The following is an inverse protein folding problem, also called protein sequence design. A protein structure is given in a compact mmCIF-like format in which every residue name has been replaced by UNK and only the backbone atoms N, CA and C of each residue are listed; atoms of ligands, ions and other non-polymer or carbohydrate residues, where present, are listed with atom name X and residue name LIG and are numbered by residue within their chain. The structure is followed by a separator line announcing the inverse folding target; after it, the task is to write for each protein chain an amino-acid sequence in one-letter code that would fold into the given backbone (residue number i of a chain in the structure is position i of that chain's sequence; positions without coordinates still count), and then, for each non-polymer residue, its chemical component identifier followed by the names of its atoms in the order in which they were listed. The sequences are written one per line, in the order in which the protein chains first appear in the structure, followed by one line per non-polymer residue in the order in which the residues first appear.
data_IF_617156074604
#
_entry.id   IF_617156074604
#
_cell.length_a   1.000
_cell.length_b   1.000
_cell.length_c   1.000
_cell.angle_alpha   90.00
_cell.angle_beta   90.00
_cell.angle_gamma   90.00
#
_symmetry.space_group_name_H-M   'P 1'
#
loop_
_entity.id
_entity.type
_entity.pdbx_description
1 polymer ?
#
# COMPACT_ATOMS: atom_id res chain seq x y z
N UNK A 1 -18.03 1.74 -36.94
CA UNK A 1 -18.57 1.42 -35.34
C UNK A 1 -17.11 0.45 -34.44
N UNK A 2 -17.20 1.53 -33.68
CA UNK A 2 -15.73 1.10 -32.75
C UNK A 2 -16.21 -0.49 -31.65
N UNK A 3 -16.12 -1.05 -31.97
CA UNK A 3 -15.97 -2.17 -30.66
C UNK A 3 -15.49 -1.87 -29.98
N UNK A 4 -16.54 -1.97 -28.57
CA UNK A 4 -16.36 -1.30 -27.14
C UNK A 4 -16.27 -2.78 -26.77
N UNK A 5 -15.36 -3.70 -26.77
CA UNK A 5 -14.89 -5.11 -26.33
C UNK A 5 -14.53 -4.52 -24.92
N UNK A 6 -14.83 -4.50 -23.88
CA UNK A 6 -13.81 -4.79 -22.44
C UNK A 6 -13.57 -5.66 -22.07
N UNK A 7 -12.26 -5.99 -21.57
CA UNK A 7 -11.28 -7.14 -21.05
C UNK A 7 -11.12 -7.11 -20.04
N UNK A 8 -11.73 -7.93 -19.32
CA UNK A 8 -10.93 -8.45 -17.54
C UNK A 8 -9.96 -9.33 -17.39
N UNK A 9 -9.34 -8.43 -16.50
CA UNK A 9 -8.31 -9.51 -15.96
C UNK A 9 -8.68 -9.69 -14.47
N UNK A 10 -7.51 -10.00 -13.40
CA UNK A 10 -7.96 -10.79 -12.13
C UNK A 10 -6.83 -11.34 -11.29
N UNK A 11 -6.34 -10.70 -10.31
CA UNK A 11 -5.10 -10.98 -9.51
C UNK A 11 -5.67 -10.67 -8.09
N UNK A 12 -5.72 -11.65 -7.41
CA UNK A 12 -5.46 -11.24 -5.87
C UNK A 12 -3.52 -10.76 -5.60
N UNK A 13 -3.99 -9.41 -5.04
CA UNK A 13 -2.93 -8.65 -4.64
C UNK A 13 -2.90 -7.73 -3.16
N UNK A 14 -2.05 -7.16 -2.57
CA UNK A 14 -2.39 -6.32 -1.77
C UNK A 14 -3.33 -7.08 0.11
N UNK A 15 -3.77 -8.42 -0.14
CA UNK A 15 -4.71 -8.92 0.27
C UNK A 15 -5.92 -8.99 -0.27
N UNK A 16 -6.37 -8.60 -1.48
CA UNK A 16 -7.74 -8.84 -2.03
C UNK A 16 -7.43 -9.19 -3.36
N UNK A 17 -9.11 -9.42 -3.77
CA UNK A 17 -9.47 -9.27 -5.56
C UNK A 17 -8.90 -8.20 -6.03
N UNK A 18 -8.64 -7.59 -7.01
CA UNK A 18 -7.89 -6.63 -8.33
C UNK A 18 -8.38 -6.89 -9.43
N UNK A 19 -9.58 -5.97 -9.62
CA UNK A 19 -9.86 -6.46 -11.27
C UNK A 19 -9.47 -5.28 -12.20
N UNK A 20 -8.66 -5.61 -13.43
CA UNK A 20 -8.43 -4.68 -14.39
C UNK A 20 -9.54 -4.58 -15.45
N UNK A 21 -9.78 -3.43 -15.92
CA UNK A 21 -10.37 -3.52 -17.19
C UNK A 21 -9.56 -2.85 -18.47
N UNK A 22 -9.47 -3.64 -19.67
CA UNK A 22 -8.63 -2.69 -20.77
C UNK A 22 -9.81 -2.73 -21.84
N UNK A 23 -9.58 -1.78 -22.83
CA UNK A 23 -10.36 -1.61 -23.73
C UNK A 23 -10.12 -2.25 -25.21
N UNK A 24 -9.40 -3.30 -25.10
CA UNK A 24 -8.10 -3.94 -25.84
C UNK A 24 -7.61 -5.02 -25.27
N UNK A 25 -7.40 -6.38 -26.02
CA UNK A 25 -7.19 -7.10 -25.68
C UNK A 25 -5.64 -7.20 -25.05
N UNK A 26 -5.33 -7.10 -24.14
CA UNK A 26 -3.74 -7.14 -24.50
C UNK A 26 -3.02 -7.80 -22.76
N UNK A 27 -2.91 -8.96 -22.54
CA UNK A 27 -2.49 -9.35 -21.47
C UNK A 27 -1.07 -9.17 -21.04
N UNK A 28 -0.03 -8.54 -21.68
CA UNK A 28 1.44 -8.45 -21.58
C UNK A 28 1.14 -6.88 -21.05
N UNK A 29 0.54 -6.17 -21.27
CA UNK A 29 -0.09 -4.79 -20.51
C UNK A 29 -0.54 -5.28 -19.06
N UNK A 30 -1.69 -6.08 -18.68
CA UNK A 30 -2.29 -6.30 -17.76
C UNK A 30 -1.40 -7.14 -16.94
N UNK A 31 -0.52 -8.03 -17.14
CA UNK A 31 1.11 -8.38 -17.00
C UNK A 31 1.83 -7.45 -16.01
N UNK A 32 2.19 -6.54 -16.51
CA UNK A 32 2.60 -4.79 -16.42
C UNK A 32 2.15 -4.35 -15.00
N UNK A 33 0.80 -4.50 -15.18
CA UNK A 33 0.17 -3.58 -14.58
C UNK A 33 -0.01 -4.08 -12.85
N UNK A 34 0.19 -5.80 -13.15
CA UNK A 34 -0.38 -6.24 -12.15
C UNK A 34 1.37 -6.83 -11.25
N UNK A 35 2.45 -6.45 -11.85
CA UNK A 35 3.98 -6.56 -11.24
C UNK A 35 4.22 -5.02 -11.12
N UNK A 36 3.61 -3.92 -11.54
CA UNK A 36 3.61 -2.83 -10.67
C UNK A 36 3.03 -2.66 -9.57
N UNK A 37 1.83 -3.02 -9.12
CA UNK A 37 0.84 -3.11 -8.01
C UNK A 37 2.25 -3.86 -6.98
N UNK A 38 2.09 -5.25 -7.67
CA UNK A 38 2.72 -6.55 -6.36
C UNK A 38 4.10 -5.43 -6.17
N UNK A 39 5.12 -4.83 -7.46
CA UNK A 39 6.42 -4.24 -6.50
C UNK A 39 5.84 -2.60 -5.51
N UNK A 40 4.83 -2.65 -5.13
CA UNK A 40 4.58 -1.82 -4.49
C UNK A 40 3.48 -1.66 -3.54
N UNK A 41 3.39 -2.89 -3.86
CA UNK A 41 3.26 -3.97 -2.31
C UNK A 41 4.14 -4.16 -1.58
N UNK A 42 5.17 -4.15 -2.16
CA UNK A 42 6.50 -5.19 -1.60
C UNK A 42 6.89 -3.65 -0.88
N UNK A 43 6.98 -2.44 -1.81
CA UNK A 43 7.90 -1.45 -1.04
C UNK A 43 7.22 -0.95 0.06
N UNK A 44 5.33 -0.68 0.34
CA UNK A 44 4.94 -0.23 1.16
C UNK A 44 4.52 -1.08 2.22
N UNK A 45 4.59 -2.26 1.94
CA UNK A 45 3.44 -3.10 3.05
C UNK A 45 4.19 -3.22 4.54
N UNK A 46 3.44 -2.82 5.25
CA UNK A 46 3.46 -3.09 7.19
C UNK A 46 3.40 -4.34 7.52
N UNK A 47 3.34 -5.24 6.77
CA UNK A 47 2.94 -6.50 7.11
C UNK A 47 3.77 -7.52 7.15
N UNK A 48 4.89 -7.64 6.90
CA UNK A 48 6.19 -8.18 6.66
C UNK A 48 7.47 -7.44 7.31
N UNK A 49 8.29 -8.42 7.60
CA UNK A 49 9.87 -8.07 8.09
C UNK A 49 10.54 -6.78 7.43
N UNK A 50 10.51 -7.21 5.94
CA UNK A 50 11.78 -6.14 4.79
C UNK A 50 10.74 -5.65 4.31
N UNK A 51 10.59 -4.02 4.65
CA UNK A 51 10.17 -2.99 3.43
C UNK A 51 10.86 -1.51 3.70
N UNK A 52 11.01 -0.85 2.53
CA UNK A 52 11.10 0.50 2.86
C UNK A 52 10.63 1.14 4.15
N UNK A 53 9.36 1.17 3.79
CA UNK A 53 8.30 1.75 5.31
C UNK A 53 9.05 1.31 6.53
N UNK A 54 8.85 -0.39 6.67
CA UNK A 54 9.76 -0.69 7.72
C UNK A 54 11.10 -0.42 8.25
N UNK A 55 11.85 -0.22 7.29
CA UNK A 55 12.78 0.23 7.22
C UNK A 55 13.24 2.20 8.34
N UNK A 56 12.11 2.79 7.61
CA UNK A 56 11.38 3.84 8.31
C UNK A 56 11.24 3.55 9.47
N UNK A 57 10.27 2.81 9.75
CA UNK A 57 9.85 2.34 11.03
C UNK A 57 10.56 1.75 11.91
N UNK A 58 11.72 1.07 11.61
CA UNK A 58 12.97 0.22 12.67
C UNK A 58 13.71 1.78 12.95
N UNK A 59 13.87 2.85 12.13
CA UNK A 59 14.84 3.79 12.50
C UNK A 59 13.72 4.91 13.20
N UNK A 60 12.68 4.86 13.18
CA UNK A 60 11.83 5.18 14.06
C UNK A 60 12.34 6.31 15.22
N UNK A 61 12.31 7.89 15.39
CA UNK A 61 13.33 8.13 16.54
C UNK A 61 15.40 8.15 16.36
N UNK A 62 15.85 7.61 15.77
CA UNK A 62 17.05 7.50 15.77
C UNK A 62 17.69 7.76 14.56
N UNK A 63 17.36 7.62 13.63
CA UNK A 63 18.25 8.55 12.04
C UNK A 63 17.41 8.72 11.24
N UNK A 64 17.37 9.37 10.19
CA UNK A 64 16.92 9.38 8.64
C UNK A 64 17.43 8.28 8.16
N UNK A 65 16.21 7.71 7.48
CA UNK A 65 16.57 6.73 6.29
C UNK A 65 16.29 7.22 5.01
N UNK A 66 16.94 7.11 3.99
CA UNK A 66 16.84 7.08 2.03
C UNK A 66 15.88 6.19 1.81
N UNK A 67 14.67 6.43 0.91
CA UNK A 67 13.74 5.61 0.43
C UNK A 67 13.48 6.51 -1.26
N UNK A 68 13.27 5.32 -1.69
CA UNK A 68 12.82 5.04 -3.43
C UNK A 68 11.58 6.85 -3.60
N UNK A 69 12.03 7.40 -4.68
CA UNK A 69 11.01 8.72 -5.06
C UNK A 69 9.70 8.05 -4.36
N UNK A 70 9.02 7.18 -5.28
CA UNK A 70 7.39 6.75 -4.95
C UNK A 70 6.75 6.84 -3.89
N UNK A 71 8.32 5.99 -2.47
CA UNK A 71 8.12 6.01 -1.42
C UNK A 71 7.72 7.16 -0.85
N UNK A 72 8.78 8.53 -0.67
CA UNK A 72 9.21 9.18 -0.73
C UNK A 72 7.84 10.16 -0.53
N UNK A 73 7.34 10.19 -1.77
CA UNK A 73 6.38 11.19 -2.39
C UNK A 73 5.12 10.29 -1.65
N UNK A 74 4.77 9.44 -1.27
CA UNK A 74 3.23 8.83 -0.79
C UNK A 74 3.30 9.13 0.57
N UNK A 75 4.85 8.60 1.16
CA UNK A 75 4.37 9.68 2.98
C UNK A 75 4.29 10.69 3.31
N UNK A 76 4.96 11.67 1.72
CA UNK A 76 5.02 13.02 2.19
C UNK A 76 3.25 13.77 1.66
N UNK A 77 2.67 12.82 0.73
CA UNK A 77 0.95 12.91 0.59
C UNK A 77 0.12 12.82 2.15
N UNK A 78 0.57 11.71 2.51
CA UNK A 78 -0.50 10.80 3.58
C UNK A 78 0.19 12.08 4.45
N UNK A 79 1.80 12.66 4.89
CA UNK A 79 1.45 13.63 6.40
C UNK A 79 1.11 14.54 5.78
N UNK A 80 0.71 15.26 4.66
CA UNK A 80 -0.34 16.52 4.34
C UNK A 80 -1.42 16.25 4.62
N UNK A 81 -2.18 14.95 4.51
CA UNK A 81 -3.37 14.98 4.80
C UNK A 81 -3.55 14.11 5.84
N UNK A 82 -2.71 13.93 7.19
CA UNK A 82 -2.67 14.18 8.32
C UNK A 82 -2.62 15.70 9.03
N UNK A 83 -2.40 16.51 8.60
CA UNK A 83 -1.74 17.82 9.11
C UNK A 83 -2.88 18.68 8.33
N UNK A 84 -4.03 18.29 7.80
CA UNK A 84 -5.44 18.95 7.31
C UNK A 84 -5.71 19.58 8.88
N UNK A 85 -6.26 20.74 9.04
CA UNK A 85 -7.46 20.67 10.84
C UNK A 85 -8.32 19.76 11.00
N UNK A 86 -8.03 19.10 11.69
CA UNK A 86 -9.41 18.40 12.06
C UNK A 86 -9.92 17.21 11.51
N UNK A 87 -8.50 16.57 10.96
CA UNK A 87 -7.71 15.54 10.40
C UNK A 87 -8.49 14.22 11.28
N UNK A 88 -9.47 13.39 10.88
CA UNK A 88 -9.13 12.29 11.28
C UNK A 88 -7.84 11.00 10.69
N UNK A 89 -7.76 11.39 9.59
CA UNK A 89 -6.62 10.62 9.15
C UNK A 89 -4.79 10.79 9.84
N UNK A 90 -4.41 9.29 10.52
CA UNK A 90 -3.01 9.93 10.91
C UNK A 90 -2.19 8.82 10.35
N UNK A 91 -1.09 9.07 9.53
CA UNK A 91 -0.24 8.31 9.35
C UNK A 91 0.78 7.39 10.42
N UNK A 92 1.01 7.96 11.63
CA UNK A 92 1.79 7.73 12.43
C UNK A 92 0.92 6.83 13.54
N UNK A 93 -0.32 6.36 13.12
CA UNK A 93 -1.05 5.45 14.09
C UNK A 93 -0.72 4.08 14.56
N UNK A 94 -0.02 3.31 13.74
CA UNK A 94 0.61 2.21 13.68
C UNK A 94 1.01 1.71 14.83
N UNK A 95 1.72 1.94 16.28
CA UNK A 95 1.61 1.29 17.09
C UNK A 95 0.53 1.23 18.20
N UNK A 96 -0.85 2.41 18.19
CA UNK A 96 -2.06 2.12 18.81
C UNK A 96 -2.80 0.98 17.88
N UNK A 97 -2.64 1.07 16.55
CA UNK A 97 -3.47 -0.42 15.86
C UNK A 97 -2.62 -1.48 16.02
N UNK A 98 -1.66 -1.87 16.27
CA UNK A 98 -0.53 -2.79 16.90
C UNK A 98 -1.00 -3.37 18.43
N UNK A 99 -0.79 -2.23 19.21
CA UNK A 99 -1.56 -2.91 20.39
C UNK A 99 -3.30 -3.20 20.64
N UNK A 100 -4.17 -2.41 19.97
CA UNK A 100 -5.42 -3.19 19.79
C UNK A 100 -5.75 -4.47 19.11
N UNK A 101 -4.67 -4.62 18.28
CA UNK A 101 -4.84 -6.18 17.01
C UNK A 101 -4.28 -7.54 18.88
N UNK A 102 -3.46 -6.90 19.36
CA UNK A 102 -3.29 -7.89 20.08
C UNK A 102 -3.86 -8.19 21.15
N UNK A 103 -4.80 -7.18 22.37
CA UNK A 103 -5.66 -7.01 23.04
C UNK A 103 -7.00 -7.81 22.49
N UNK A 104 -7.31 -7.52 20.99
CA UNK A 104 -8.31 -8.42 20.63
C UNK A 104 -7.90 -9.76 20.03
N UNK A 105 -6.69 -10.08 20.32
CA UNK A 105 -6.62 -11.56 19.99
C UNK A 105 -6.42 -12.12 21.57
N UNK A 106 -6.29 -11.78 22.69
CA UNK A 106 -5.78 -12.30 24.05
C UNK A 106 -7.71 -12.40 24.39
N UNK A 107 -8.75 -11.65 24.02
CA UNK A 107 -10.25 -11.66 24.28
C UNK A 107 -10.75 -13.00 23.25
N UNK A 108 -9.89 -13.54 22.59
CA UNK A 108 -10.60 -14.85 21.43
C UNK A 108 -10.07 -16.17 22.01
N UNK A 109 -8.60 -16.22 23.00
CA UNK A 109 -8.36 -17.45 23.50
C UNK A 109 -9.15 -17.69 24.75
#
# INVERSE_FOLDING_TARGET
MSDNRVYSYSAVLMGSPILLKLCSHDEAMASRVFQLIKRYEDLLTVNRAESQVMDINHAAGRHPVTVSRPVFQLIQCAKAASMVRDSAFNLAIGPLVKLWRMVSRAQRA
#
